data_IF_623908592376
#
_entry.id   IF_623908592376
#
_cell.length_a   1.000
_cell.length_b   1.000
_cell.length_c   1.000
_cell.angle_alpha   90.00
_cell.angle_beta   90.00
_cell.angle_gamma   90.00
#
_symmetry.space_group_name_H-M   'P 1'
#
loop_
_entity.id
_entity.type
_entity.pdbx_description
1 polymer ?
#
# COMPACT_ATOMS: atom_id res chain seq x y z
N UNK A 1 -12.49 -10.41 11.87
CA UNK A 1 -12.72 -10.56 10.44
C UNK A 1 -13.85 -10.37 10.09
N UNK A 2 -14.53 -9.60 8.90
CA UNK A 2 -15.79 -9.03 8.34
C UNK A 2 -15.68 -8.76 6.77
N UNK A 3 -16.79 -8.90 6.59
CA UNK A 3 -17.11 -8.62 5.15
C UNK A 3 -17.61 -7.42 4.80
N UNK A 4 -17.48 -6.16 4.15
CA UNK A 4 -18.97 -5.32 3.42
C UNK A 4 -18.87 -5.64 2.38
N UNK A 5 -20.01 -5.06 1.74
CA UNK A 5 -20.80 -5.67 0.38
C UNK A 5 -20.73 -4.08 -0.28
N UNK A 6 -20.57 -3.72 -1.45
CA UNK A 6 -20.50 -2.48 -2.16
C UNK A 6 -20.78 -2.57 -3.82
N UNK A 7 -22.19 -2.52 -4.15
CA UNK A 7 -22.17 -3.06 -5.57
C UNK A 7 -22.08 -3.75 -6.24
N UNK A 8 -22.47 -4.77 -5.34
CA UNK A 8 -22.07 -6.37 -5.70
C UNK A 8 -20.89 -7.16 -5.39
N UNK A 9 -20.14 -6.21 -4.72
CA UNK A 9 -18.90 -6.94 -4.63
C UNK A 9 -18.44 -6.95 -3.20
N UNK A 10 -18.14 -8.12 -2.80
CA UNK A 10 -17.66 -8.52 -1.26
C UNK A 10 -16.28 -7.74 -0.92
N UNK A 11 -16.05 -7.10 -0.03
CA UNK A 11 -14.30 -6.87 0.57
C UNK A 11 -14.20 -7.27 2.13
N UNK A 12 -13.48 -8.24 1.83
CA UNK A 12 -13.22 -8.73 3.09
C UNK A 12 -11.61 -8.03 4.19
N UNK A 13 -12.07 -8.04 5.15
CA UNK A 13 -11.63 -7.32 6.61
C UNK A 13 -11.10 -7.72 7.30
N UNK A 14 -9.78 -7.72 8.07
CA UNK A 14 -9.77 -8.03 9.74
C UNK A 14 -9.64 -6.88 10.69
N UNK A 15 -9.89 -6.81 11.77
CA UNK A 15 -10.23 -5.83 12.55
C UNK A 15 -9.56 -6.19 13.84
N UNK A 16 -8.38 -5.87 14.70
CA UNK A 16 -8.39 -5.69 16.18
C UNK A 16 -8.12 -4.71 16.82
N UNK A 17 -7.48 -4.49 18.08
CA UNK A 17 -7.99 -2.94 19.20
C UNK A 17 -9.10 -2.50 19.16
N UNK A 18 -8.54 -1.38 20.08
CA UNK A 18 -9.37 -0.45 20.36
C UNK A 18 -8.31 0.86 20.63
N UNK A 19 -8.63 1.98 20.21
CA UNK A 19 -7.82 3.10 20.15
C UNK A 19 -7.44 4.23 18.95
N UNK A 20 -7.41 5.36 19.28
CA UNK A 20 -7.36 5.97 18.61
C UNK A 20 -6.28 7.33 18.65
N UNK A 21 -5.96 7.55 17.29
CA UNK A 21 -6.71 7.39 15.68
C UNK A 21 -6.44 6.00 15.38
N UNK A 22 -7.73 5.46 14.80
CA UNK A 22 -7.68 4.59 13.90
C UNK A 22 -6.14 3.84 13.10
N UNK A 23 -6.10 3.07 12.57
CA UNK A 23 -5.63 2.59 11.57
C UNK A 23 -6.13 1.67 10.15
N UNK A 24 -5.19 2.39 8.86
CA UNK A 24 -5.97 1.45 8.16
C UNK A 24 -4.45 0.90 7.48
N UNK A 25 -4.43 -0.34 7.21
CA UNK A 25 -3.63 -1.43 6.40
C UNK A 25 -3.76 -1.84 5.49
N UNK A 26 -3.10 -1.80 4.11
CA UNK A 26 -3.34 -1.40 2.84
C UNK A 26 -2.20 -2.63 2.53
N UNK A 27 -2.53 -3.69 1.69
CA UNK A 27 -1.02 -4.24 1.08
C UNK A 27 -1.07 -4.12 -0.60
N UNK A 28 -0.49 -4.54 -0.89
CA UNK A 28 0.48 -4.63 -2.41
C UNK A 28 -0.43 -5.57 -3.14
N UNK A 29 -0.13 -4.81 -4.76
CA UNK A 29 -0.31 -5.68 -5.96
C UNK A 29 -0.12 -7.23 -5.33
N UNK A 30 -1.00 -7.94 -6.08
CA UNK A 30 -1.14 -9.32 -6.12
C UNK A 30 -0.58 -9.85 -4.53
N UNK A 31 -1.03 -8.92 -2.99
CA UNK A 31 -0.66 -9.69 -2.01
C UNK A 31 -2.48 -9.60 -1.13
N UNK A 32 -2.21 -9.79 0.22
CA UNK A 32 -3.31 -9.68 0.74
C UNK A 32 -3.36 -9.03 2.59
N UNK A 33 -4.29 -9.10 3.03
CA UNK A 33 -4.17 -8.37 4.35
C UNK A 33 -2.88 -9.09 5.43
N UNK A 34 -2.62 -10.25 5.26
CA UNK A 34 -1.56 -11.09 6.13
C UNK A 34 -0.25 -10.18 5.73
N UNK A 35 0.13 -9.80 4.36
CA UNK A 35 1.14 -9.31 3.96
C UNK A 35 1.90 -7.85 5.17
N UNK A 36 0.78 -7.33 5.73
CA UNK A 36 0.90 -6.01 6.88
C UNK A 36 0.50 -7.10 8.58
N UNK A 37 0.57 -7.99 8.52
CA UNK A 37 0.35 -8.99 9.79
C UNK A 37 1.38 -8.29 11.48
N UNK A 38 2.39 -8.40 11.03
CA UNK A 38 3.07 -7.63 12.09
C UNK A 38 2.62 -6.59 12.51
N UNK A 39 2.80 -5.76 11.56
CA UNK A 39 1.96 -4.03 11.88
C UNK A 39 0.03 -4.34 12.35
N UNK A 40 -0.01 -4.97 11.78
CA UNK A 40 -2.11 -5.17 12.91
C UNK A 40 -1.53 -5.79 13.91
N UNK A 41 -0.26 -6.86 14.39
CA UNK A 41 -0.60 -7.41 15.38
C UNK A 41 -0.01 -6.16 16.92
N UNK A 42 0.93 -5.48 16.11
CA UNK A 42 2.04 -4.23 16.64
C UNK A 42 1.17 -3.33 17.19
N UNK A 43 0.19 -2.50 16.22
CA UNK A 43 -0.57 -1.69 16.45
C UNK A 43 -1.74 -2.11 16.73
N UNK A 44 -2.09 -2.90 17.03
CA UNK A 44 -3.57 -3.36 17.69
C UNK A 44 -3.66 -3.67 19.44
N UNK A 45 -2.41 -3.03 19.72
CA UNK A 45 -1.97 -3.06 20.97
C UNK A 45 -2.58 -2.10 21.42
N UNK A 46 -2.54 -0.54 20.78
CA UNK A 46 -2.95 0.72 21.16
C UNK A 46 -4.02 1.57 19.98
N UNK A 47 -4.06 1.03 19.14
CA UNK A 47 -4.78 1.12 18.22
C UNK A 47 -6.10 0.41 17.40
N UNK A 48 -7.44 1.13 17.24
CA UNK A 48 -7.75 0.06 16.53
C UNK A 48 -7.58 0.06 14.84
N UNK A 49 -7.47 -1.47 14.78
CA UNK A 49 -6.40 -1.47 13.67
C UNK A 49 -7.44 -2.58 12.15
N UNK A 50 -7.49 -1.47 11.10
CA UNK A 50 -8.27 -2.07 10.29
C UNK A 50 -7.16 -2.86 8.94
N UNK A 51 -6.99 -4.32 8.52
CA UNK A 51 -6.44 -4.26 7.60
C UNK A 51 -7.80 -5.40 6.98
N UNK A 52 -7.34 -4.73 5.02
CA UNK A 52 -8.52 -5.17 4.24
C UNK A 52 -7.80 -6.00 2.96
N UNK A 53 -8.13 -6.72 2.94
CA UNK A 53 -8.34 -7.42 1.22
C UNK A 53 -8.64 -6.19 0.04
N UNK A 54 -7.84 -5.49 -0.81
CA UNK A 54 -8.55 -4.83 -1.62
C UNK A 54 -9.50 -5.36 -3.21
N UNK A 55 -10.18 -5.02 -3.77
CA UNK A 55 -11.09 -5.34 -4.92
C UNK A 55 -9.89 -6.56 -5.31
N UNK A 56 -10.49 -7.78 -5.64
CA UNK A 56 -9.66 -8.59 -6.55
C UNK A 56 -8.23 -9.56 -5.92
N UNK A 57 -8.19 -9.42 -4.56
CA UNK A 57 -7.04 -10.15 -4.04
C UNK A 57 -7.34 -10.18 -2.80
N UNK A 58 -6.65 -11.63 -2.26
CA UNK A 58 -7.08 -12.15 -0.66
C UNK A 58 -8.65 -12.96 -0.86
N UNK A 59 -9.42 -12.78 0.10
CA UNK A 59 -10.31 -13.08 0.07
C UNK A 59 -11.72 -12.01 0.06
N UNK A 60 -11.45 -11.09 -0.85
CA UNK A 60 -12.75 -10.34 -1.64
C UNK A 60 -12.77 -10.64 -3.47
N UNK A 61 -13.96 -10.15 -3.70
CA UNK A 61 -14.41 -10.55 -4.89
C UNK A 61 -13.56 -9.80 -5.83
N UNK A 62 -13.45 -10.86 -6.86
CA UNK A 62 -12.30 -10.70 -8.19
C UNK A 62 -13.20 -10.77 -9.47
N UNK A 63 -14.36 -9.59 -9.38
CA UNK A 63 -15.24 -9.31 -10.39
C UNK A 63 -14.19 -8.83 -11.65
N UNK A 64 -14.71 -9.55 -12.99
CA UNK A 64 -14.09 -8.48 -14.59
C UNK A 64 -14.53 -7.47 -14.60
N UNK A 65 -13.26 -6.48 -14.25
CA UNK A 65 -13.49 -4.75 -14.78
C UNK A 65 -12.34 -4.21 -14.76
N UNK A 66 -12.28 -3.08 -14.91
CA UNK A 66 -10.61 -1.94 -14.96
C UNK A 66 -10.23 -2.29 -13.55
N UNK A 67 -8.74 -2.57 -12.88
CA UNK A 67 -8.74 -1.97 -11.95
C UNK A 67 -7.54 -0.87 -11.58
N UNK A 68 -8.47 0.55 -11.22
CA UNK A 68 -7.85 1.73 -11.18
C UNK A 68 -7.35 1.92 -9.54
N UNK A 69 -6.32 2.98 -9.44
CA UNK A 69 -6.21 3.57 -8.01
C UNK A 69 -7.27 4.20 -7.92
N UNK A 70 -8.16 5.24 -9.04
CA UNK A 70 -9.30 6.15 -8.59
C UNK A 70 -10.56 4.55 -7.55
N UNK A 71 -10.30 3.68 -8.36
CA UNK A 71 -11.55 2.71 -7.97
C UNK A 71 -10.86 2.20 -6.70
N UNK A 72 -9.56 1.77 -6.37
CA UNK A 72 -9.55 0.92 -4.98
C UNK A 72 -9.50 2.14 -3.98
N UNK A 73 -9.15 3.32 -3.96
CA UNK A 73 -9.09 4.93 -2.79
C UNK A 73 -11.15 4.52 -3.02
N UNK A 74 -11.79 4.78 -3.44
CA UNK A 74 -13.14 4.83 -3.51
C UNK A 74 -13.87 3.56 -2.62
N UNK A 75 -13.30 2.12 -3.12
CA UNK A 75 -13.45 1.37 -1.57
C UNK A 75 -13.06 1.40 -0.68
N UNK A 76 -11.62 1.94 -0.64
CA UNK A 76 -11.45 2.29 1.02
C UNK A 76 -11.83 3.59 1.87
N UNK A 77 -12.69 4.45 0.90
CA UNK A 77 -13.33 5.58 1.80
C UNK A 77 -14.48 5.13 2.04
N UNK A 78 -15.15 3.95 1.22
CA UNK A 78 -16.46 3.52 1.31
C UNK A 78 -16.38 2.15 2.72
N UNK A 79 -15.40 1.72 2.35
CA UNK A 79 -14.65 0.78 4.14
C UNK A 79 -14.36 1.72 5.22
N UNK A 80 -14.06 2.76 5.20
CA UNK A 80 -13.58 4.00 6.15
C UNK A 80 -14.80 4.31 6.67
N UNK A 81 -15.87 4.30 5.87
CA UNK A 81 -17.64 4.74 6.49
C UNK A 81 -18.53 4.17 7.15
N UNK A 82 -17.71 3.29 6.33
CA UNK A 82 -19.10 1.84 6.94
C UNK A 82 -18.30 1.22 8.00
N UNK A 83 -17.29 1.33 8.04
CA UNK A 83 -16.58 0.99 9.90
C UNK A 83 -16.84 2.39 10.78
N UNK A 84 -16.85 3.68 10.23
CA UNK A 84 -16.59 4.76 11.23
C UNK A 84 -15.28 4.47 11.34
N UNK A 85 -14.41 4.39 10.69
CA UNK A 85 -12.82 5.22 10.95
C UNK A 85 -12.60 6.47 10.68
N UNK A 86 -12.76 7.34 11.84
CA UNK A 86 -12.49 8.60 11.66
C UNK A 86 -11.32 9.02 11.42
N UNK A 87 -10.82 9.84 10.54
CA UNK A 87 -9.35 10.03 10.32
C UNK A 87 -7.88 9.17 10.27
N UNK A 88 -8.26 7.58 10.15
CA UNK A 88 -7.10 6.97 9.91
C UNK A 88 -6.02 7.11 9.84
N UNK A 89 -4.86 6.74 10.36
CA UNK A 89 -4.01 6.78 9.53
C UNK A 89 -3.39 5.66 8.85
N UNK A 90 -3.22 5.75 7.52
CA UNK A 90 -3.41 5.09 6.32
C UNK A 90 -1.98 4.76 5.90
N UNK A 91 -1.76 2.97 5.49
CA UNK A 91 -0.29 2.58 6.01
C UNK A 91 -0.49 1.81 4.66
N UNK A 92 0.34 2.19 3.69
CA UNK A 92 0.10 1.16 2.03
C UNK A 92 1.60 0.76 1.86
N UNK A 93 1.96 -0.43 1.33
CA UNK A 93 2.78 -1.06 1.12
C UNK A 93 2.92 -1.26 -0.66
N UNK A 94 3.77 -1.33 -1.61
CA UNK A 94 3.92 -1.06 -2.81
C UNK A 94 2.97 -0.49 -3.77
N UNK A 95 2.13 -0.63 -4.32
CA UNK A 95 0.88 -0.28 -5.13
C UNK A 95 0.01 0.49 -4.32
N UNK A 96 -0.18 0.41 -3.25
CA UNK A 96 -1.18 0.84 -2.12
C UNK A 96 -0.63 1.96 -1.73
N UNK A 97 0.84 2.33 -1.79
CA UNK A 97 1.19 3.92 -1.43
C UNK A 97 0.65 4.98 -2.88
N UNK A 98 0.00 4.17 -3.82
CA UNK A 98 -0.60 5.73 -4.76
C UNK A 98 -2.00 5.32 -4.57
N UNK A 99 -2.86 4.29 -3.72
CA UNK A 99 -3.69 4.21 -3.52
C UNK A 99 -4.29 5.00 -2.02
N UNK A 100 -3.47 4.89 -1.39
CA UNK A 100 -3.40 5.67 0.19
C UNK A 100 -3.02 7.14 -0.15
N UNK A 101 -2.44 7.63 -1.33
CA UNK A 101 -1.71 9.31 -1.23
C UNK A 101 -3.21 9.58 -2.62
N UNK A 102 -3.89 8.81 -3.24
CA UNK A 102 -4.94 9.44 -4.13
C UNK A 102 -6.55 9.32 -2.67
N UNK A 103 -6.34 8.40 -2.04
CA UNK A 103 -7.66 8.66 -1.01
C UNK A 103 -6.97 9.61 -0.13
N UNK A 104 -6.23 10.11 0.77
CA UNK A 104 -5.74 11.61 0.61
C UNK A 104 -6.48 12.68 -0.16
N UNK A 105 -5.67 12.45 -1.54
CA UNK A 105 -5.93 13.78 -2.39
C UNK A 105 -7.16 13.93 -2.09
N UNK A 106 -8.18 13.17 -3.01
CA UNK A 106 -9.24 12.76 -3.60
C UNK A 106 -10.31 13.28 -2.18
N UNK A 107 -10.03 12.54 -0.97
CA UNK A 107 -10.51 12.71 0.77
C UNK A 107 -10.21 13.26 1.61
N UNK A 108 -9.56 14.89 1.53
CA UNK A 108 -8.75 15.55 2.15
C UNK A 108 -8.88 15.58 3.61
N UNK A 109 -10.32 14.82 4.40
CA UNK A 109 -10.44 15.39 5.41
C UNK A 109 -10.67 13.60 6.06
N UNK A 110 -10.79 12.80 5.24
CA UNK A 110 -10.64 11.77 5.78
C UNK A 110 -9.56 11.00 6.49
N UNK A 111 -8.26 11.43 6.16
CA UNK A 111 -7.01 10.90 7.02
C UNK A 111 -6.25 11.48 7.82
N UNK A 112 -5.32 11.14 9.09
CA UNK A 112 -4.81 12.22 9.25
C UNK A 112 -3.45 11.95 9.09
N UNK A 113 -2.77 11.20 8.28
CA UNK A 113 -1.14 10.66 8.04
C UNK A 113 -1.30 9.62 6.94
N UNK A 114 -0.69 9.27 6.16
CA UNK A 114 -0.07 8.70 4.81
C UNK A 114 1.16 8.26 5.00
N UNK A 115 1.25 6.95 5.21
CA UNK A 115 2.74 5.97 5.52
C UNK A 115 2.83 4.75 4.11
N UNK A 116 3.61 4.88 3.23
CA UNK A 116 4.19 4.83 2.54
C UNK A 116 5.70 3.27 2.36
N UNK A 117 4.99 2.43 2.14
CA UNK A 117 6.07 1.32 2.41
C UNK A 117 6.85 0.82 1.13
N UNK A 118 7.68 0.77 0.85
CA UNK A 118 8.59 0.72 -0.59
C UNK A 118 7.58 1.08 -1.69
N UNK A 119 7.37 1.98 -1.70
CA UNK A 119 6.12 2.38 -2.45
C UNK A 119 6.45 3.08 -3.79
N UNK A 120 6.58 2.93 -5.19
CA UNK A 120 6.92 3.68 -6.66
C UNK A 120 5.50 4.85 -6.55
N UNK A 121 6.26 5.81 -6.11
CA UNK A 121 5.16 7.41 -6.18
C UNK A 121 5.37 8.02 -7.45
N UNK A 122 6.77 8.48 -7.42
CA UNK A 122 7.17 9.36 -8.90
C UNK A 122 7.99 8.75 -9.31
N UNK A 123 7.57 7.51 -10.28
CA UNK A 123 8.90 6.54 -11.38
C UNK A 123 9.11 7.28 -11.97
N UNK A 124 11.16 7.23 -12.37
CA UNK A 124 11.39 7.47 -13.54
C UNK A 124 10.84 7.03 -14.52
N UNK A 125 10.87 7.83 -15.63
CA UNK A 125 10.04 7.78 -16.82
C UNK A 125 10.90 6.46 -17.59
N UNK A 126 11.96 6.52 -17.56
CA UNK A 126 12.87 5.40 -17.82
C UNK A 126 12.36 3.92 -17.58
N UNK A 127 12.28 4.23 -16.33
CA UNK A 127 11.53 2.75 -15.63
C UNK A 127 10.55 2.37 -15.85
N UNK A 128 9.54 3.54 -16.16
CA UNK A 128 7.90 2.84 -17.12
C UNK A 128 8.06 2.14 -18.21
N UNK A 129 9.24 2.69 -19.12
CA UNK A 129 9.44 2.38 -20.32
C UNK A 129 10.03 0.81 -20.48
N UNK A 130 10.44 0.87 -19.18
CA UNK A 130 11.14 -1.08 -19.20
C UNK A 130 10.02 -1.77 -18.32
N UNK A 131 9.18 -1.51 -18.21
CA UNK A 131 8.57 -2.16 -17.05
C UNK A 131 6.96 -2.71 -18.52
N UNK A 132 6.99 -1.82 -19.73
CA UNK A 132 5.90 -2.10 -20.68
C UNK A 132 6.03 -3.59 -21.65
N UNK A 133 7.05 -4.31 -21.60
CA UNK A 133 7.40 -5.33 -22.37
C UNK A 133 6.38 -6.45 -20.91
N UNK A 134 7.25 -6.14 -19.98
CA UNK A 134 6.64 -7.13 -18.65
C UNK A 134 5.31 -7.26 -18.82
N UNK A 135 4.58 -5.66 -18.23
CA UNK A 135 3.09 -5.48 -18.21
C UNK A 135 2.07 -6.03 -19.49
N UNK A 136 2.85 -6.33 -20.76
CA UNK A 136 2.30 -6.69 -21.68
C UNK A 136 1.84 -8.45 -22.09
N UNK A 137 3.42 -8.79 -21.65
CA UNK A 137 2.94 -10.59 -21.01
C UNK A 137 2.18 -11.35 -20.24
N UNK A 138 1.70 -9.97 -19.37
CA UNK A 138 0.91 -10.11 -18.58
C UNK A 138 -0.45 -10.97 -18.89
N UNK A 139 -1.05 -10.40 -20.13
CA UNK A 139 -1.89 -10.71 -21.11
C UNK A 139 -1.72 -11.86 -21.74
N UNK A 140 -0.47 -12.45 -21.54
CA UNK A 140 -0.50 -13.98 -22.30
C UNK A 140 -0.43 -15.24 -21.43
N UNK A 141 -0.84 -16.49 -21.78
CA UNK A 141 -0.72 -17.61 -21.13
C UNK A 141 0.64 -17.88 -20.37
N UNK A 142 1.65 -16.89 -20.95
CA UNK A 142 3.00 -17.22 -19.87
C UNK A 142 3.15 -16.11 -18.59
N UNK A 143 1.87 -15.49 -18.40
CA UNK A 143 2.08 -14.33 -17.28
C UNK A 143 2.14 -14.44 -15.66
N UNK A 144 1.95 -16.44 -15.19
CA UNK A 144 2.75 -16.87 -14.31
C UNK A 144 4.52 -16.98 -14.28
N UNK A 145 4.77 -17.00 -15.23
CA UNK A 145 6.38 -17.50 -15.24
C UNK A 145 6.80 -15.78 -14.89
N UNK A 146 6.03 -15.03 -16.17
CA UNK A 146 6.95 -13.69 -16.15
C UNK A 146 6.61 -12.99 -15.02
N UNK A 147 5.11 -13.49 -13.97
CA UNK A 147 5.02 -12.88 -12.50
C UNK A 147 6.22 -13.50 -11.59
N UNK A 148 6.57 -14.95 -11.56
CA UNK A 148 7.46 -14.91 -10.97
C UNK A 148 8.72 -15.08 -11.45
N UNK A 149 9.13 -14.62 -12.30
CA UNK A 149 10.36 -13.75 -12.77
C UNK A 149 10.36 -12.41 -12.07
N UNK A 150 9.55 -11.83 -12.29
CA UNK A 150 9.71 -10.55 -11.63
C UNK A 150 9.90 -10.19 -10.02
N UNK A 151 8.54 -11.05 -9.56
CA UNK A 151 8.55 -10.54 -8.14
C UNK A 151 9.75 -11.92 -7.58
N UNK A 152 10.46 -12.48 -7.93
CA UNK A 152 12.21 -12.80 -7.42
C UNK A 152 13.01 -11.78 -7.49
N UNK A 153 13.03 -10.51 -8.32
CA UNK A 153 13.97 -9.50 -7.76
C UNK A 153 13.47 -8.73 -7.04
N UNK A 154 12.16 -9.30 -6.35
CA UNK A 154 12.13 -8.66 -4.82
C UNK A 154 12.23 -8.72 -3.93
N UNK A 155 13.36 -9.93 -3.78
CA UNK A 155 13.90 -10.75 -2.16
C UNK A 155 15.35 -10.58 -2.37
N UNK A 156 16.17 -10.46 -1.10
CA UNK A 156 17.66 -10.44 -1.14
C UNK A 156 17.91 -11.95 -1.50
N UNK A 157 19.20 -12.31 -1.68
CA UNK A 157 19.99 -13.62 -1.74
C UNK A 157 19.75 -14.28 -0.62
N UNK A 158 19.70 -13.85 0.56
CA UNK A 158 19.80 -14.85 1.88
C UNK A 158 18.51 -14.12 2.60
N UNK A 159 17.34 -13.83 1.66
CA UNK A 159 15.68 -13.91 2.32
C UNK A 159 15.21 -15.22 3.09
N UNK A 160 14.18 -15.47 3.45
CA UNK A 160 13.96 -16.35 3.98
C UNK A 160 13.01 -17.24 3.40
N UNK A 161 13.23 -18.67 3.00
CA UNK A 161 13.25 -19.16 2.03
C UNK A 161 11.69 -19.76 2.01
N UNK A 162 11.20 -20.22 3.33
CA UNK A 162 9.45 -20.27 3.55
C UNK A 162 8.55 -18.64 3.48
N UNK A 163 9.16 -17.90 4.18
CA UNK A 163 8.38 -16.13 3.75
C UNK A 163 8.42 -16.07 2.86
N UNK A 164 9.64 -16.25 1.24
CA UNK A 164 9.56 -16.55 -0.18
C UNK A 164 8.28 -17.31 -0.74
N UNK A 165 8.33 -18.16 -0.53
CA UNK A 165 7.41 -19.05 -0.92
C UNK A 165 5.77 -18.79 -0.78
N UNK A 166 5.54 -18.77 1.04
CA UNK A 166 4.14 -17.85 1.27
C UNK A 166 3.73 -16.37 0.09
N UNK A 167 4.92 -16.07 0.26
CA UNK A 167 4.47 -14.56 -0.98
C UNK A 167 4.19 -15.08 -2.37
N UNK A 168 4.79 -15.87 -2.61
CA UNK A 168 4.66 -16.51 -4.21
C UNK A 168 3.45 -16.96 -4.21
N UNK A 169 3.13 -17.95 -3.53
CA UNK A 169 1.76 -18.05 -3.21
C UNK A 169 0.70 -17.89 -3.43
N UNK A 170 0.87 -16.51 -2.70
CA UNK A 170 -0.12 -16.13 -2.98
C UNK A 170 -0.14 -14.83 -3.86
N UNK A 171 1.08 -14.26 -4.17
CA UNK A 171 0.57 -13.91 -5.78
C UNK A 171 0.24 -14.70 -6.75
N UNK A 172 0.55 -15.62 -6.78
CA UNK A 172 0.19 -16.45 -8.19
C UNK A 172 -1.38 -17.35 -7.75
N UNK A 173 -1.91 -16.93 -6.67
CA UNK A 173 -3.11 -17.06 -6.51
C UNK A 173 -4.20 -16.16 -6.73
N UNK A 174 -3.81 -14.63 -7.60
CA UNK A 174 -4.21 -13.83 -7.86
C UNK A 174 -4.98 -13.65 -9.01
N UNK A 175 -6.23 -13.48 -9.72
CA UNK A 175 -6.87 -13.76 -10.93
C UNK A 175 -5.88 -13.20 -11.93
N UNK A 176 -5.02 -13.91 -13.52
CA UNK A 176 -4.75 -13.24 -14.52
C UNK A 176 -5.27 -11.68 -14.94
N UNK A 177 -6.57 -11.50 -14.93
CA UNK A 177 -7.19 -10.50 -15.25
C UNK A 177 -7.06 -9.24 -14.17
N UNK A 178 -7.06 -9.61 -12.74
CA UNK A 178 -6.87 -8.63 -11.87
C UNK A 178 -4.93 -7.84 -11.94
N UNK A 179 -4.40 -9.15 -11.93
CA UNK A 179 -2.84 -8.56 -12.39
C UNK A 179 -2.62 -7.97 -13.64
N UNK A 180 -3.32 -7.95 -14.44
CA UNK A 180 -3.04 -7.61 -15.77
C UNK A 180 -3.29 -6.59 -16.02
N UNK A 181 -4.84 -6.03 -15.42
CA UNK A 181 -5.36 -4.78 -15.44
C UNK A 181 -4.99 -3.33 -14.34
N UNK A 182 -4.19 -3.98 -13.19
CA UNK A 182 -4.04 -3.09 -12.32
C UNK A 182 -2.29 -3.02 -12.36
N UNK A 183 -1.81 -3.89 -13.37
CA UNK A 183 -0.17 -2.82 -13.66
C UNK A 183 -0.74 -1.99 -14.52
N UNK A 184 -1.36 -2.04 -15.92
CA UNK A 184 -1.20 -1.08 -16.93
C UNK A 184 -2.60 0.13 -16.13
N UNK A 185 -3.45 0.10 -15.41
CA UNK A 185 -4.24 1.07 -15.35
C UNK A 185 -3.35 2.11 -13.70
N UNK A 186 -3.00 1.31 -13.11
CA UNK A 186 -2.22 2.08 -11.81
C UNK A 186 -0.69 2.71 -12.16
N UNK A 187 0.26 1.38 -12.99
CA UNK A 187 2.10 2.18 -13.13
C UNK A 187 1.75 2.92 -14.37
N UNK A 188 0.90 2.96 -15.13
CA UNK A 188 1.11 4.06 -16.95
C UNK A 188 -0.39 4.85 -16.77
N UNK A 189 -1.71 4.81 -16.29
CA UNK A 189 -2.53 5.31 -16.93
C UNK A 189 -2.71 6.61 -15.30
N UNK A 190 -1.72 5.97 -14.69
CA UNK A 190 -1.91 7.24 -12.99
C UNK A 190 -1.02 8.10 -13.15
N UNK A 191 -1.50 9.63 -12.88
CA UNK A 191 -0.21 10.04 -12.43
C UNK A 191 -0.35 10.19 -10.72
N UNK A 192 0.20 9.60 -10.46
CA UNK A 192 0.35 9.74 -8.67
C UNK A 192 1.40 10.97 -8.32
N UNK A 193 2.03 11.50 -9.13
CA UNK A 193 2.29 12.89 -8.56
C UNK A 193 1.78 14.01 -8.86
N UNK A 194 0.46 13.86 -9.07
CA UNK A 194 -0.51 14.71 -8.83
C UNK A 194 -1.16 14.69 -7.68
N UNK A 195 -1.54 13.48 -7.34
CA UNK A 195 -2.01 12.70 -5.86
C UNK A 195 -0.92 13.15 -4.93
N UNK A 196 -0.18 12.95 -5.38
CA UNK A 196 1.18 13.53 -3.81
C UNK A 196 1.24 14.84 -4.02
N UNK A 197 1.07 15.41 -4.44
CA UNK A 197 0.91 16.97 -4.77
C UNK A 197 -0.41 18.11 -4.00
N UNK A 198 -1.29 16.98 -4.26
CA UNK A 198 -2.76 17.52 -3.40
C UNK A 198 -2.83 16.63 -1.93
N UNK A 199 -2.19 16.05 -1.99
CA UNK A 199 -2.18 15.33 -0.34
C UNK A 199 -1.57 16.94 0.90
N UNK A 200 -2.71 16.46 1.67
CA UNK A 200 -2.48 17.66 2.67
C UNK A 200 -2.57 17.06 4.07
N UNK A 201 -1.91 15.75 4.01
CA UNK A 201 -1.67 15.12 5.46
C UNK A 201 -0.20 15.09 5.67
N UNK A 202 0.29 15.12 6.71
CA UNK A 202 1.84 14.15 7.01
C UNK A 202 2.25 13.18 6.78
N UNK A 203 3.19 13.29 5.28
CA UNK A 203 3.68 11.68 4.72
C UNK A 203 4.80 11.08 5.47
N UNK A 204 4.90 9.89 5.58
CA UNK A 204 6.26 9.11 6.15
C UNK A 204 6.54 8.16 4.68
N UNK A 205 7.41 8.15 4.28
CA UNK A 205 8.07 6.88 2.80
C UNK A 205 8.91 6.22 3.81
N UNK A 206 8.81 4.65 3.71
CA UNK A 206 10.03 4.14 4.09
C UNK A 206 10.23 3.05 2.76
N UNK A 207 11.67 3.13 2.59
CA UNK A 207 12.31 2.56 1.38
C UNK A 207 13.41 1.74 2.35
N UNK A 208 13.48 -0.21 1.27
CA UNK A 208 14.32 -0.49 1.50
C UNK A 208 15.75 -0.86 1.04
N UNK A 209 15.80 0.31 0.60
CA UNK A 209 17.62 0.47 0.36
C UNK A 209 17.53 1.05 -0.93
N UNK A 210 17.26 0.57 -2.58
CA UNK A 210 17.21 1.90 -3.44
C UNK A 210 15.78 2.18 -3.61
N UNK A 211 15.55 3.49 -3.45
CA UNK A 211 14.06 3.91 -3.51
C UNK A 211 13.58 3.62 -5.56
N UNK A 212 12.84 3.35 -5.19
CA UNK A 212 11.81 2.94 -6.52
C UNK A 212 11.16 4.50 -6.60
N UNK A 213 11.18 5.44 -6.44
CA UNK A 213 10.77 6.66 -6.37
C UNK A 213 11.82 8.01 -6.89
N UNK A 214 12.04 8.67 -7.52
CA UNK A 214 12.45 10.30 -7.14
C UNK A 214 12.23 10.86 -6.11
N UNK A 215 12.92 10.55 -4.90
CA UNK A 215 12.44 11.37 -4.03
C UNK A 215 12.98 12.84 -3.72
N UNK A 216 13.82 13.44 -4.94
CA UNK A 216 14.32 14.51 -4.59
C UNK A 216 12.44 15.32 -5.42
N UNK A 217 12.25 14.61 -6.45
CA UNK A 217 10.91 15.10 -7.28
C UNK A 217 9.60 14.79 -5.97
N UNK A 218 9.49 13.78 -4.94
CA UNK A 218 8.58 13.49 -4.19
C UNK A 218 8.45 14.96 -2.81
N UNK A 219 9.83 15.04 -2.47
CA UNK A 219 10.27 15.91 -1.52
C UNK A 219 9.48 17.66 -2.21
N UNK A 220 10.28 17.67 -3.33
CA UNK A 220 9.33 19.01 -4.01
C UNK A 220 7.93 19.06 -3.85
N UNK A 221 7.05 18.06 -4.51
CA UNK A 221 5.60 18.32 -4.58
C UNK A 221 5.28 18.33 -3.16
N UNK A 222 5.22 17.54 -2.11
CA UNK A 222 5.85 17.12 -0.45
C UNK A 222 6.36 17.67 0.61
N UNK A 223 6.32 18.90 0.81
CA UNK A 223 7.48 19.70 1.44
C UNK A 223 7.65 19.54 2.96
N UNK A 224 6.38 18.74 3.38
CA UNK A 224 6.25 17.69 4.58
C UNK A 224 6.42 16.28 4.42
N UNK A 225 7.46 15.74 3.34
CA UNK A 225 7.68 14.27 3.01
C UNK A 225 8.79 14.23 4.33
N UNK A 226 8.85 13.33 4.83
CA UNK A 226 9.79 12.94 6.38
C UNK A 226 9.81 10.91 5.36
N UNK A 227 11.13 11.04 4.87
CA UNK A 227 11.70 9.23 4.92
C UNK A 227 12.89 8.35 5.66
N UNK A 228 12.30 7.53 5.45
CA UNK A 228 13.23 6.40 6.26
C UNK A 228 13.54 5.63 4.92
N UNK A 229 14.41 4.70 6.32
CA UNK A 229 15.65 3.68 5.26
C UNK A 229 16.06 2.34 6.35
N UNK A 230 15.32 1.05 6.21
CA UNK A 230 15.24 0.16 6.20
C UNK A 230 16.93 -0.34 6.04
N UNK A 231 16.99 -1.65 7.19
CA UNK A 231 18.58 -2.19 6.91
C UNK A 231 18.74 -3.54 6.49
N UNK A 232 18.75 -4.55 5.56
CA UNK A 232 18.78 -5.72 5.34
C UNK A 232 17.06 -6.24 5.25
N UNK A 233 16.76 -5.36 4.11
CA UNK A 233 15.68 -6.02 3.96
C UNK A 233 15.73 -5.90 2.62
N UNK A 234 14.50 -6.82 1.48
CA UNK A 234 13.93 -6.25 0.61
C UNK A 234 12.71 -6.02 0.35
N UNK A 235 11.41 -5.89 -0.84
CA UNK A 235 10.72 -5.37 -1.22
C UNK A 235 9.54 -5.19 0.12
N UNK A 236 9.72 -6.23 0.51
CA UNK A 236 8.97 -7.02 2.26
C UNK A 236 9.12 -6.51 3.23
N UNK A 237 9.62 -5.27 3.26
CA UNK A 237 10.59 -4.62 4.64
C UNK A 237 9.23 -4.59 5.77
N UNK A 238 8.29 -4.71 5.28
CA UNK A 238 7.32 -4.75 6.82
C UNK A 238 7.10 -6.14 6.78
N UNK A 239 7.79 -7.44 6.78
CA UNK A 239 7.63 -8.59 7.08
C UNK A 239 9.04 -8.99 7.36
N UNK A 240 10.10 -8.68 6.60
CA UNK A 240 11.56 -8.78 6.91
C UNK A 240 12.08 -8.15 7.87
N UNK A 241 11.68 -7.00 8.20
CA UNK A 241 12.27 -6.10 9.08
C UNK A 241 11.36 -5.73 10.07
N UNK A 242 9.97 -5.88 10.96
CA UNK A 242 8.90 -5.05 10.83
C UNK A 242 8.90 -4.42 12.02
N UNK A 243 10.10 -4.63 13.04
CA UNK A 243 10.48 -3.94 14.26
C UNK A 243 11.34 -2.58 13.98
N UNK A 244 11.81 -2.57 12.80
CA UNK A 244 12.33 -1.13 12.06
C UNK A 244 11.21 -0.43 11.51
N UNK A 245 10.47 -0.99 10.66
CA UNK A 245 9.14 -0.20 10.22
C UNK A 245 8.39 0.14 11.11
N UNK A 246 8.05 -0.57 12.50
CA UNK A 246 7.08 -0.09 13.46
C UNK A 246 7.71 0.64 14.16
N UNK A 247 8.74 0.58 14.53
CA UNK A 247 9.48 2.03 14.84
C UNK A 247 9.57 3.06 14.36
N UNK A 248 9.51 3.11 13.12
CA UNK A 248 10.00 4.32 12.21
C UNK A 248 8.15 5.06 12.37
N UNK A 249 7.27 3.83 12.28
CA UNK A 249 6.37 4.66 12.12
C UNK A 249 5.43 4.99 13.49
N UNK A 250 5.79 4.55 14.65
CA UNK A 250 5.56 5.18 16.03
C UNK A 250 6.43 6.64 16.03
N UNK A 251 7.59 6.78 15.54
CA UNK A 251 8.57 8.03 15.69
C UNK A 251 7.77 8.85 14.81
N UNK A 252 7.71 8.69 13.26
CA UNK A 252 6.71 9.77 12.75
C UNK A 252 5.43 10.06 13.12
N UNK A 253 4.21 9.21 13.90
CA UNK A 253 3.25 9.57 14.49
C UNK A 253 3.62 10.57 15.61
N UNK A 254 4.04 10.06 16.08
CA UNK A 254 4.58 11.00 17.64
C UNK A 254 5.26 12.38 17.53
N UNK A 255 5.73 12.77 16.21
CA UNK A 255 5.97 14.02 15.82
C UNK A 255 4.69 14.65 14.87
N UNK A 256 4.43 13.93 13.78
CA UNK A 256 3.59 14.40 13.51
C UNK A 256 2.28 14.69 13.79
N UNK A 257 1.58 14.11 14.50
CA UNK A 257 0.14 14.39 15.04
C UNK A 257 0.04 15.26 16.34
N UNK A 258 1.65 15.21 17.11
CA UNK A 258 1.85 16.48 18.04
C UNK A 258 1.35 17.68 17.46
N UNK A 259 1.92 18.28 16.25
CA UNK A 259 1.84 19.71 16.07
C UNK A 259 0.98 20.36 15.76
N UNK A 260 -0.26 19.00 15.16
CA UNK A 260 -1.59 19.33 14.59
C UNK A 260 -2.71 20.18 15.97
N UNK A 261 -2.32 18.89 17.40
CA UNK A 261 -3.27 19.75 18.53
C UNK A 261 -2.74 20.68 19.28
N UNK A 262 -1.89 21.36 18.87
CA UNK A 262 -1.32 22.84 18.91
C UNK A 262 -1.97 23.96 18.59
N UNK A 263 -2.14 23.93 17.15
CA UNK A 263 -2.24 24.52 16.30
C UNK A 263 -3.84 24.62 16.30
N UNK A 264 -4.83 23.91 17.07
CA UNK A 264 -6.43 24.34 17.06
C UNK A 264 -6.72 24.84 18.52
N UNK A 265 -6.04 24.99 18.74
CA UNK A 265 -5.66 25.86 20.61
C UNK A 265 -5.79 27.43 20.78
#
# INVERSE_FOLDING_TARGET
MGRLRRDGVELFYEEAGVGEPPMLLVHGLACDHTHLAPQFEHFGTDHRVVAVDLRGHGQSDAPRQEYTIEGFAEDLAWVCDRLGLEKPIIVGHSLAGRICLELAASYPELSSAVVTLDSTIVPPQERLEMMRPFIESLRTPAYQEELRRFFSHFFLPDADPERKARILAQVFSTPQHVVASAWEKCYFAYDTAAAAAACGVPILYIDAGTPNTDLSRFGELCPGLVTGKTVGAGHFLQLEVPEQVNSMIERFLAVALRDRSVAVS
#
